data_IF_003140411103
#
_entry.id   IF_003140411103
#
_cell.length_a   1.000
_cell.length_b   1.000
_cell.length_c   1.000
_cell.angle_alpha   90.00
_cell.angle_beta   90.00
_cell.angle_gamma   90.00
#
_symmetry.space_group_name_H-M   'P 1'
#
loop_
_entity.id
_entity.type
_entity.pdbx_description
1 polymer ?
#
# COMPACT_ATOMS: atom_id res chain seq x y z
N UNK A 1 0.37 -41.99 4.93
CA UNK A 1 0.94 -40.33 4.74
C UNK A 1 0.05 -39.72 3.64
N UNK A 2 -1.45 -39.21 3.89
CA UNK A 2 -1.85 -38.56 2.39
C UNK A 2 -1.26 -36.67 2.71
N UNK A 3 -1.02 -36.42 1.80
CA UNK A 3 -0.30 -35.31 1.62
C UNK A 3 -1.41 -34.28 1.77
N UNK A 4 -1.69 -33.43 2.61
CA UNK A 4 -2.13 -32.13 2.81
C UNK A 4 -1.85 -31.34 1.48
N UNK A 5 -2.79 -31.12 0.49
CA UNK A 5 -2.79 -29.82 -0.47
C UNK A 5 -3.49 -28.88 0.16
N UNK A 6 -2.56 -27.98 0.43
CA UNK A 6 -3.20 -26.50 0.76
C UNK A 6 -3.86 -26.11 -0.34
N UNK A 7 -5.15 -25.66 -0.40
CA UNK A 7 -5.47 -24.79 -1.39
C UNK A 7 -5.10 -23.62 -0.73
N UNK A 8 -4.05 -22.90 -1.80
CA UNK A 8 -4.09 -21.50 -1.99
C UNK A 8 -4.92 -20.90 -1.55
N UNK A 9 -6.12 -20.41 -0.88
CA UNK A 9 -7.32 -18.97 -0.48
C UNK A 9 -6.07 -18.15 -1.37
N UNK A 10 -6.32 -17.51 -2.42
CA UNK A 10 -5.83 -16.29 -3.10
C UNK A 10 -7.01 -15.15 -2.42
N UNK A 11 -6.85 -14.72 -1.35
CA UNK A 11 -7.84 -13.83 -0.37
C UNK A 11 -7.62 -12.21 -1.13
N UNK A 12 -8.19 -11.73 -1.90
CA UNK A 12 -8.60 -10.30 -1.81
C UNK A 12 -8.52 -9.44 -0.71
N UNK A 13 -7.31 -8.99 -0.19
CA UNK A 13 -7.72 -8.37 1.40
C UNK A 13 -8.15 -6.85 0.86
N UNK A 14 -9.19 -5.84 1.83
CA UNK A 14 -9.00 -4.44 1.45
C UNK A 14 -8.03 -3.95 2.12
N UNK A 15 -8.16 -2.89 1.86
CA UNK A 15 -6.91 -1.70 2.70
C UNK A 15 -7.68 -1.44 3.94
N UNK A 16 -8.70 -1.22 4.49
CA UNK A 16 -8.79 -1.42 5.39
C UNK A 16 -8.74 -2.62 6.90
N UNK A 17 -8.99 -4.18 5.91
CA UNK A 17 -8.46 -4.78 6.86
C UNK A 17 -6.84 -4.72 6.86
N UNK A 18 -6.24 -4.38 5.91
CA UNK A 18 -4.65 -4.19 6.31
C UNK A 18 -4.52 -3.32 7.81
N UNK A 19 -5.09 -1.93 7.45
CA UNK A 19 -5.12 -0.78 8.21
C UNK A 19 -5.51 -1.16 9.84
N UNK A 20 -6.36 -2.05 10.22
CA UNK A 20 -7.41 -2.65 11.35
C UNK A 20 -6.56 -4.06 12.14
N UNK A 21 -5.27 -4.48 11.04
CA UNK A 21 -4.69 -5.96 11.68
C UNK A 21 -3.12 -4.93 12.41
N UNK A 22 -2.49 -4.26 11.36
CA UNK A 22 -1.38 -3.88 11.14
C UNK A 22 -0.78 -2.23 11.43
N UNK A 23 -2.05 -1.30 11.58
CA UNK A 23 -1.72 0.04 11.21
C UNK A 23 -1.69 0.68 10.24
N UNK A 24 -2.33 1.91 10.12
CA UNK A 24 -1.77 2.79 9.12
C UNK A 24 -0.52 3.38 8.82
N UNK A 25 0.69 2.82 9.30
CA UNK A 25 2.25 3.51 8.78
C UNK A 25 2.89 2.04 8.56
N UNK A 26 2.50 0.88 9.30
CA UNK A 26 2.56 0.23 8.70
C UNK A 26 2.50 -1.03 7.06
N UNK A 27 0.92 -0.77 6.84
CA UNK A 27 0.18 -0.92 6.01
C UNK A 27 0.58 0.43 4.79
N UNK A 28 0.98 1.81 5.02
CA UNK A 28 2.20 2.22 4.06
C UNK A 28 3.47 2.23 3.89
N UNK A 29 4.13 1.33 4.79
CA UNK A 29 5.48 0.70 4.79
C UNK A 29 5.45 -0.37 3.66
N UNK A 30 4.22 -1.10 3.96
CA UNK A 30 3.83 -2.34 3.31
C UNK A 30 4.01 -2.36 1.77
N UNK A 31 2.71 -1.36 1.28
CA UNK A 31 2.52 -0.72 0.49
C UNK A 31 3.78 -0.54 -0.78
N UNK A 32 4.71 0.01 0.44
CA UNK A 32 6.51 0.84 -0.65
C UNK A 32 6.29 -0.30 -0.67
N UNK A 33 6.63 -1.08 0.32
CA UNK A 33 8.24 -2.46 -0.47
C UNK A 33 7.31 -3.51 -1.62
N UNK A 34 5.67 -3.69 -1.80
CA UNK A 34 5.41 -4.93 -2.27
C UNK A 34 4.31 -4.05 -3.48
N UNK A 35 3.90 -3.23 -3.15
CA UNK A 35 3.09 -2.47 -4.30
C UNK A 35 2.37 -3.32 -5.56
N UNK A 36 1.11 -2.78 -5.30
CA UNK A 36 0.17 -3.96 -6.04
C UNK A 36 0.39 -5.35 -6.77
N UNK A 37 1.04 -6.24 -5.80
CA UNK A 37 1.36 -7.40 -6.01
C UNK A 37 0.95 -8.57 -5.13
N UNK A 38 0.46 -9.55 -5.25
CA UNK A 38 0.45 -10.95 -4.01
C UNK A 38 1.52 -11.11 -3.34
N UNK A 39 1.54 -11.04 -1.74
CA UNK A 39 2.49 -11.05 -0.92
C UNK A 39 2.11 -12.71 -0.39
N UNK A 40 2.82 -14.06 -0.33
CA UNK A 40 2.71 -15.14 -0.10
C UNK A 40 2.34 -14.49 1.85
N UNK A 41 2.17 -14.93 3.12
CA UNK A 41 2.27 -14.83 4.02
C UNK A 41 2.44 -16.66 5.03
N UNK A 42 3.54 -16.71 4.94
CA UNK A 42 4.16 -17.88 6.12
C UNK A 42 3.12 -18.08 6.85
N UNK A 43 2.83 -19.65 6.89
CA UNK A 43 1.83 -19.98 8.10
C UNK A 43 2.53 -19.95 9.69
N UNK A 44 3.72 -19.44 10.16
CA UNK A 44 4.33 -19.93 11.42
C UNK A 44 5.24 -18.59 11.82
N UNK A 45 5.65 -18.15 10.95
CA UNK A 45 6.80 -16.94 10.85
C UNK A 45 6.92 -16.20 9.50
N UNK A 46 6.71 -14.87 10.07
CA UNK A 46 6.86 -13.69 8.88
C UNK A 46 8.35 -14.09 8.07
N UNK A 47 8.16 -13.56 6.73
CA UNK A 47 9.46 -13.77 5.85
C UNK A 47 10.38 -12.36 6.80
N UNK A 48 11.80 -12.90 6.04
CA UNK A 48 13.02 -11.42 6.20
C UNK A 48 11.85 -10.43 5.62
N UNK A 49 11.86 -10.84 4.42
CA UNK A 49 11.45 -9.18 3.55
C UNK A 49 9.81 -8.92 3.84
N UNK A 50 9.09 -9.44 4.52
CA UNK A 50 7.79 -8.68 5.77
C UNK A 50 8.68 -8.11 6.82
N UNK A 51 9.39 -8.82 7.60
CA UNK A 51 9.98 -8.33 8.91
C UNK A 51 11.00 -6.75 8.25
N UNK A 52 11.14 -7.15 7.27
CA UNK A 52 12.27 -5.84 6.63
C UNK A 52 11.04 -4.54 6.84
N UNK A 53 10.22 -4.74 5.78
CA UNK A 53 9.35 -3.66 5.44
C UNK A 53 8.28 -3.53 6.20
N UNK A 54 8.05 -3.90 7.82
CA UNK A 54 7.04 -3.37 8.30
C UNK A 54 7.66 -3.67 9.95
N UNK A 55 8.30 -4.44 10.41
CA UNK A 55 8.91 -4.69 11.86
C UNK A 55 8.41 -6.09 11.98
N UNK A 56 8.73 -6.70 12.86
CA UNK A 56 8.32 -7.69 13.32
C UNK A 56 6.94 -7.97 13.80
N UNK A 57 6.76 -7.00 15.19
CA UNK A 57 5.49 -7.22 15.75
C UNK A 57 4.16 -7.21 14.51
N UNK A 58 4.47 -6.07 13.86
CA UNK A 58 2.94 -5.77 12.80
C UNK A 58 2.98 -7.02 11.70
N UNK A 59 4.37 -7.82 11.40
CA UNK A 59 4.48 -9.04 10.47
C UNK A 59 4.34 -10.25 11.36
N UNK A 60 4.32 -10.45 12.73
CA UNK A 60 3.62 -11.20 13.27
C UNK A 60 1.93 -11.50 12.93
N UNK A 61 1.21 -10.25 13.25
CA UNK A 61 -0.14 -9.97 13.23
C UNK A 61 -0.49 -10.23 12.05
N UNK A 62 -0.02 -10.59 10.76
CA UNK A 62 -0.20 -10.93 9.33
C UNK A 62 0.21 -12.12 9.49
N UNK A 63 0.57 -13.17 9.89
CA UNK A 63 1.04 -14.27 10.26
C UNK A 63 -0.55 -14.68 10.65
N UNK A 64 -0.68 -14.02 12.26
CA UNK A 64 -1.46 -14.58 12.96
C UNK A 64 -2.79 -14.79 12.19
N UNK A 65 -3.28 -13.80 11.31
CA UNK A 65 -4.65 -13.32 10.77
C UNK A 65 -4.68 -13.96 9.52
N UNK A 66 -3.35 -14.54 8.67
CA UNK A 66 -3.42 -14.32 7.10
C UNK A 66 -2.84 -15.58 6.86
N UNK A 67 -1.84 -16.41 7.53
CA UNK A 67 -0.97 -17.30 7.82
C UNK A 67 -1.40 -18.15 6.58
N UNK A 68 -0.79 -19.04 5.92
CA UNK A 68 -0.82 -19.83 4.88
C UNK A 68 -1.73 -19.72 3.39
N UNK A 69 -1.84 -18.52 3.17
CA UNK A 69 -2.66 -17.64 1.96
C UNK A 69 -1.56 -16.45 1.18
N UNK A 70 -1.79 -16.33 0.30
CA UNK A 70 -1.77 -15.23 -0.84
C UNK A 70 -2.69 -13.82 0.04
N UNK A 71 -1.85 -12.97 0.18
CA UNK A 71 -2.98 -11.13 0.31
C UNK A 71 -2.30 -10.38 -0.93
N UNK A 72 -3.61 -9.89 -1.06
CA UNK A 72 -3.20 -9.01 -2.34
C UNK A 72 -2.85 -7.59 -1.35
N UNK A 73 -2.02 -7.10 -1.79
CA UNK A 73 -1.31 -5.44 -1.25
C UNK A 73 -1.25 -4.85 -2.32
N UNK A 74 -2.54 -3.47 -1.57
CA UNK A 74 -3.04 -2.29 -2.20
C UNK A 74 -2.10 -1.26 -2.61
N UNK A 75 -1.86 -0.50 -3.05
CA UNK A 75 -1.29 1.01 -3.33
C UNK A 75 -2.36 2.01 -3.07
N UNK A 76 -3.28 2.26 -2.87
CA UNK A 76 -4.82 3.23 -2.56
C UNK A 76 -4.20 4.44 -1.48
N UNK A 77 -3.51 3.50 -0.41
CA UNK A 77 -3.22 4.59 0.70
C UNK A 77 -2.17 5.11 0.04
N UNK A 78 -0.67 5.13 -0.62
CA UNK A 78 0.11 5.82 -1.14
C UNK A 78 -0.70 6.76 -2.20
N UNK A 79 -0.93 6.08 -3.08
CA UNK A 79 -2.06 6.84 -4.02
C UNK A 79 -2.63 8.07 -3.54
N UNK A 80 -3.44 8.27 -2.13
CA UNK A 80 -4.16 9.18 -1.02
C UNK A 80 -2.60 9.79 -0.75
N UNK A 81 -2.35 9.41 -0.31
CA UNK A 81 -1.06 10.65 0.57
C UNK A 81 -0.64 11.35 -0.71
N UNK A 82 0.16 11.05 -1.93
CA UNK A 82 0.87 11.39 -2.68
C UNK A 82 -0.07 12.38 -3.17
N UNK A 83 -1.32 12.09 -3.61
CA UNK A 83 -2.31 12.95 -4.21
C UNK A 83 -2.47 14.43 -3.12
N UNK A 84 -2.73 13.89 -2.11
CA UNK A 84 -2.86 14.94 -0.91
C UNK A 84 -1.29 15.83 -0.95
N UNK A 85 -0.27 15.14 -0.78
CA UNK A 85 0.39 16.34 -0.80
C UNK A 85 0.90 17.44 -2.53
N UNK A 86 0.27 16.55 -3.32
CA UNK A 86 0.47 17.41 -4.48
C UNK A 86 -0.58 18.69 -4.66
N UNK A 87 -1.97 18.20 -3.54
CA UNK A 87 -2.80 19.50 -3.37
C UNK A 87 -1.71 20.53 -2.63
N UNK A 88 -1.48 20.08 -1.40
CA UNK A 88 -0.56 20.93 -0.65
C UNK A 88 0.56 21.72 -1.20
N UNK A 89 0.99 20.50 -1.70
CA UNK A 89 2.33 22.15 -2.68
C UNK A 89 1.65 22.77 -3.99
N UNK A 90 0.49 22.77 -4.27
CA UNK A 90 0.23 23.02 -5.23
C UNK A 90 -0.50 24.89 -4.66
N UNK A 91 -1.31 24.46 -3.62
CA UNK A 91 -1.85 25.36 -2.61
C UNK A 91 -0.74 26.08 -2.21
N UNK A 92 0.84 25.84 -2.18
CA UNK A 92 2.18 26.61 -1.29
C UNK A 92 2.61 27.35 -2.94
N UNK A 93 1.99 27.55 -4.30
CA UNK A 93 2.46 27.68 -5.44
C UNK A 93 3.55 26.86 -6.18
N UNK A 94 3.37 25.99 -5.92
CA UNK A 94 4.02 24.89 -6.81
C UNK A 94 3.58 24.98 -8.31
N UNK A 95 4.42 25.53 -9.41
CA UNK A 95 3.50 25.18 -10.55
C UNK A 95 3.26 23.37 -11.12
N UNK A 96 2.81 23.39 -12.28
CA UNK A 96 1.89 22.07 -12.76
C UNK A 96 3.74 21.17 -13.15
N UNK A 97 4.71 22.00 -13.76
CA UNK A 97 6.08 21.08 -14.55
C UNK A 97 6.70 20.54 -13.22
N UNK A 98 6.51 21.23 -11.76
CA UNK A 98 7.07 21.15 -10.55
C UNK A 98 6.88 20.05 -9.90
N UNK A 99 5.31 19.89 -10.09
CA UNK A 99 4.37 18.85 -9.09
C UNK A 99 4.99 17.58 -10.19
N UNK A 100 4.96 17.52 -11.62
CA UNK A 100 5.26 16.55 -12.60
C UNK A 100 6.52 15.87 -12.34
N UNK A 101 7.30 16.69 -12.04
CA UNK A 101 8.52 16.12 -11.71
C UNK A 101 8.61 15.64 -10.32
N UNK A 102 8.14 16.45 -9.37
CA UNK A 102 8.56 15.57 -7.72
C UNK A 102 7.84 14.24 -7.58
N UNK A 103 6.35 14.43 -8.16
CA UNK A 103 5.80 13.18 -7.82
C UNK A 103 5.68 12.28 -9.01
N UNK A 104 6.69 12.12 -10.06
CA UNK A 104 6.59 11.75 -11.30
C UNK A 104 5.36 11.06 -11.84
N UNK A 105 4.79 11.99 -11.87
CA UNK A 105 3.71 12.36 -12.54
C UNK A 105 2.59 12.65 -13.75
N UNK A 106 2.46 12.42 -14.55
CA UNK A 106 2.13 13.73 -15.88
C UNK A 106 1.18 14.55 -15.48
N UNK A 107 1.42 15.62 -16.06
CA UNK A 107 0.81 16.58 -15.79
C UNK A 107 -0.82 16.91 -16.24
N UNK A 108 -1.19 16.26 -17.12
CA UNK A 108 -2.73 15.28 -17.12
C UNK A 108 -3.40 15.10 -16.06
N UNK A 109 -2.47 13.85 -15.27
CA UNK A 109 -2.88 13.31 -13.71
C UNK A 109 -3.13 14.12 -12.62
N UNK A 110 -1.88 14.95 -12.81
CA UNK A 110 -2.13 15.95 -11.90
C UNK A 110 -3.57 17.05 -11.83
N UNK A 111 -3.38 17.47 -13.48
CA UNK A 111 -4.74 18.34 -13.35
C UNK A 111 -6.29 17.96 -13.21
N UNK A 112 -6.24 16.23 -13.00
CA UNK A 112 -7.15 15.83 -12.75
C UNK A 112 -7.61 15.50 -11.39
N UNK A 113 -6.43 15.16 -10.31
CA UNK A 113 -6.15 15.54 -9.20
C UNK A 113 -6.67 16.41 -8.39
N UNK A 114 -6.25 17.62 -8.90
CA UNK A 114 -6.26 18.75 -8.85
C UNK A 114 -7.83 19.06 -9.03
N UNK A 115 -8.81 18.62 -10.03
CA UNK A 115 -9.84 19.13 -10.44
C UNK A 115 -10.68 18.27 -9.42
N UNK A 116 -10.64 17.46 -9.04
CA UNK A 116 -11.51 16.23 -7.68
C UNK A 116 -11.65 17.01 -6.74
N UNK A 117 -10.33 17.88 -6.26
CA UNK A 117 -10.65 18.67 -4.90
C UNK A 117 -10.89 20.16 -4.92
N UNK A 118 -11.21 20.40 -6.53
CA UNK A 118 -11.61 21.83 -6.53
C UNK A 118 -10.68 22.43 -6.67
N UNK A 119 -9.57 22.24 -6.62
CA UNK A 119 -8.48 23.43 -6.79
C UNK A 119 -7.89 23.94 -8.58
N UNK A 120 -8.13 25.33 -8.41
CA UNK A 120 -8.00 25.69 -9.82
C UNK A 120 -6.37 25.71 -9.87
N UNK A 121 -6.88 25.35 -11.51
CA UNK A 121 -5.32 25.20 -12.21
C UNK A 121 -3.87 26.04 -11.93
#
# INVERSE_FOLDING_TARGET
MLAMNQVKSNRQVCEQELIDIIGVDATLRLERAFSASYLYIPARAPSKAIINAIGLAPAMKLVEHFGCGDIWVPKALLMKYRNISICQEKDAGRTLPQLSEQFKTGVANIRRILKQRGIKR
#
